data_IF_260999476262
#
_entry.id   IF_260999476262
#
_cell.length_a   1.000
_cell.length_b   1.000
_cell.length_c   1.000
_cell.angle_alpha   90.00
_cell.angle_beta   90.00
_cell.angle_gamma   90.00
#
_symmetry.space_group_name_H-M   'P 1'
#
loop_
_entity.id
_entity.type
_entity.pdbx_description
1 polymer ?
#
# COMPACT_ATOMS: atom_id res chain seq x y z
N UNK A 1 -39.13 -30.94 -13.76
CA UNK A 1 -37.47 -30.33 -13.08
C UNK A 1 -37.86 -28.84 -13.55
N UNK A 2 -38.67 -28.21 -12.26
CA UNK A 2 -39.08 -26.76 -12.61
C UNK A 2 -37.86 -26.17 -11.39
N UNK A 3 -36.62 -26.59 -11.50
CA UNK A 3 -35.96 -25.86 -10.03
C UNK A 3 -34.84 -24.37 -10.56
N UNK A 4 -34.69 -24.50 -12.02
CA UNK A 4 -33.55 -23.52 -12.70
C UNK A 4 -34.44 -22.74 -12.69
N UNK A 5 -35.55 -21.86 -12.76
CA UNK A 5 -36.40 -20.98 -13.02
C UNK A 5 -36.21 -19.84 -11.12
N UNK A 6 -36.57 -20.71 -10.65
CA UNK A 6 -36.50 -20.01 -9.16
C UNK A 6 -35.29 -19.59 -8.80
N UNK A 7 -34.00 -20.61 -8.99
CA UNK A 7 -32.81 -20.09 -8.26
C UNK A 7 -32.63 -18.84 -9.11
N UNK A 8 -32.91 -18.10 -10.34
CA UNK A 8 -32.39 -17.63 -10.98
C UNK A 8 -33.22 -16.03 -10.18
N UNK A 9 -34.45 -16.30 -10.31
CA UNK A 9 -35.06 -15.52 -9.61
C UNK A 9 -34.64 -14.73 -7.61
N UNK A 10 -34.33 -16.20 -7.26
CA UNK A 10 -34.25 -15.83 -5.93
C UNK A 10 -32.35 -15.39 -6.17
N UNK A 11 -31.49 -15.15 -7.03
CA UNK A 11 -30.50 -14.59 -7.77
C UNK A 11 -30.64 -12.99 -7.35
N UNK A 12 -31.50 -13.21 -8.75
CA UNK A 12 -31.94 -11.59 -8.49
C UNK A 12 -32.51 -10.93 -7.30
N UNK A 13 -32.61 -11.41 -6.42
CA UNK A 13 -33.26 -10.82 -5.19
C UNK A 13 -32.20 -10.72 -3.72
N UNK A 14 -30.89 -11.35 -4.47
CA UNK A 14 -29.54 -11.01 -3.26
C UNK A 14 -29.10 -9.90 -3.83
N UNK A 15 -28.30 -8.86 -2.67
CA UNK A 15 -28.00 -7.93 -2.54
C UNK A 15 -26.78 -7.72 -3.31
N UNK A 16 -26.74 -7.22 -4.73
CA UNK A 16 -25.29 -6.60 -5.56
C UNK A 16 -24.00 -7.20 -4.58
N UNK A 17 -23.98 -6.69 -3.44
CA UNK A 17 -22.62 -6.64 -2.95
C UNK A 17 -22.13 -8.54 -2.84
N UNK A 18 -23.41 -8.94 -2.74
CA UNK A 18 -23.41 -10.67 -2.84
C UNK A 18 -22.52 -11.11 -4.25
N UNK A 19 -23.80 -10.57 -5.27
CA UNK A 19 -23.51 -11.52 -6.36
C UNK A 19 -23.03 -10.66 -7.65
N UNK A 20 -21.86 -9.28 -7.16
CA UNK A 20 -20.73 -8.64 -7.98
C UNK A 20 -19.62 -9.19 -7.48
N UNK A 21 -19.02 -9.82 -6.72
CA UNK A 21 -17.91 -10.19 -6.28
C UNK A 21 -17.14 -11.40 -7.02
N UNK A 22 -17.69 -12.43 -7.67
CA UNK A 22 -17.54 -13.28 -8.77
C UNK A 22 -17.36 -12.55 -9.78
N UNK A 23 -18.23 -11.75 -10.59
CA UNK A 23 -18.32 -11.65 -11.92
C UNK A 23 -16.38 -10.63 -11.78
N UNK A 24 -16.34 -10.05 -11.01
CA UNK A 24 -15.48 -9.01 -10.57
C UNK A 24 -14.07 -9.68 -10.33
N UNK A 25 -13.88 -10.55 -9.51
CA UNK A 25 -13.21 -11.67 -9.41
C UNK A 25 -12.55 -12.38 -10.79
N UNK A 26 -13.67 -12.81 -11.67
CA UNK A 26 -13.08 -13.09 -13.10
C UNK A 26 -12.38 -12.26 -14.11
N UNK A 27 -13.50 -10.59 -13.87
CA UNK A 27 -13.09 -9.97 -14.69
C UNK A 27 -11.71 -9.17 -14.24
N UNK A 28 -11.18 -9.08 -13.23
CA UNK A 28 -9.96 -8.24 -12.67
C UNK A 28 -8.85 -9.86 -13.11
N UNK A 29 -9.16 -10.81 -12.98
CA UNK A 29 -7.80 -11.60 -12.95
C UNK A 29 -7.74 -11.73 -14.51
N UNK A 30 -8.56 -11.61 -15.64
CA UNK A 30 -8.49 -11.76 -16.57
C UNK A 30 -7.89 -10.87 -17.15
N UNK A 31 -8.31 -9.43 -16.60
CA UNK A 31 -7.48 -7.60 -17.31
C UNK A 31 -6.06 -7.66 -16.74
N UNK A 32 -5.89 -8.69 -15.46
CA UNK A 32 -4.64 -8.37 -15.09
C UNK A 32 -3.90 -9.45 -16.10
N UNK A 33 -4.40 -10.47 -16.05
CA UNK A 33 -3.44 -11.06 -17.43
C UNK A 33 -3.19 -10.56 -18.35
N UNK A 34 -3.83 -10.06 -18.87
CA UNK A 34 -4.05 -9.20 -20.22
C UNK A 34 -2.83 -7.94 -20.37
N UNK A 35 -2.78 -7.35 -19.05
CA UNK A 35 -1.92 -6.25 -18.82
C UNK A 35 -0.37 -6.51 -18.54
N UNK A 36 -0.46 -7.20 -17.03
CA UNK A 36 0.72 -7.97 -16.12
C UNK A 36 1.86 -8.12 -17.22
N UNK A 37 1.60 -8.85 -17.76
CA UNK A 37 2.98 -9.04 -19.26
C UNK A 37 3.64 -8.18 -19.66
N UNK A 38 3.20 -6.85 -19.48
CA UNK A 38 3.85 -5.57 -20.38
C UNK A 38 4.98 -5.39 -19.32
N UNK A 39 4.82 -5.78 -18.60
CA UNK A 39 5.74 -5.61 -17.24
C UNK A 39 6.85 -6.43 -16.81
N UNK A 40 8.19 -6.61 -17.41
CA UNK A 40 9.45 -7.36 -16.70
C UNK A 40 9.10 -7.72 -15.29
N UNK A 41 9.20 -6.67 -14.45
CA UNK A 41 9.19 -6.85 -13.13
C UNK A 41 7.75 -7.24 -12.23
N UNK A 42 8.59 -8.30 -11.25
CA UNK A 42 7.44 -8.95 -10.60
C UNK A 42 6.55 -7.66 -9.70
N UNK A 43 7.48 -6.95 -9.21
CA UNK A 43 7.47 -5.54 -8.54
C UNK A 43 6.44 -4.70 -9.05
N UNK A 44 7.20 -4.27 -10.75
CA UNK A 44 5.94 -3.77 -11.52
C UNK A 44 4.98 -4.11 -11.68
N UNK A 45 4.43 -5.35 -11.70
CA UNK A 45 3.14 -5.98 -11.94
C UNK A 45 2.22 -5.42 -10.80
N UNK A 46 2.74 -5.61 -9.29
CA UNK A 46 2.04 -5.62 -8.30
C UNK A 46 1.38 -4.06 -8.61
N UNK A 47 1.86 -3.27 -8.79
CA UNK A 47 1.63 -1.87 -8.74
C UNK A 47 0.23 -1.63 -9.52
N UNK A 48 0.20 -2.33 -10.44
CA UNK A 48 -1.14 -2.46 -11.96
C UNK A 48 -2.25 -2.97 -11.21
N UNK A 49 -2.36 -3.69 -10.52
CA UNK A 49 -4.09 -3.54 -10.13
C UNK A 49 -3.73 -2.64 -8.47
N UNK A 50 -3.18 -2.40 -8.05
CA UNK A 50 -2.68 -1.29 -6.94
C UNK A 50 -3.21 0.05 -7.44
N UNK A 51 -2.39 0.50 -8.63
CA UNK A 51 -2.93 1.71 -9.51
C UNK A 51 -4.32 1.95 -9.75
N UNK A 52 -4.63 0.80 -10.41
CA UNK A 52 -6.03 0.46 -10.82
C UNK A 52 -7.04 0.51 -9.76
N UNK A 53 -7.00 -0.18 -8.54
CA UNK A 53 -7.80 -0.13 -7.60
C UNK A 53 -8.13 1.41 -7.06
N UNK A 54 -6.55 1.74 -6.39
CA UNK A 54 -6.37 3.23 -6.16
C UNK A 54 -7.22 4.32 -7.14
N UNK A 55 -7.44 4.00 -8.10
CA UNK A 55 -7.90 5.30 -9.10
C UNK A 55 -9.59 5.00 -9.04
N UNK A 56 -9.88 4.00 -8.90
CA UNK A 56 -11.07 3.67 -9.32
C UNK A 56 -12.08 3.89 -7.67
N UNK A 57 -11.48 3.42 -6.79
CA UNK A 57 -11.53 4.35 -5.24
C UNK A 57 -11.53 5.51 -5.35
N UNK A 58 -10.85 6.87 -5.79
CA UNK A 58 -10.70 7.76 -5.46
C UNK A 58 -11.47 8.34 -6.73
N UNK A 59 -12.20 7.40 -7.60
CA UNK A 59 -13.17 8.57 -8.55
C UNK A 59 -14.47 7.79 -8.19
N UNK A 60 -14.77 6.79 -7.75
CA UNK A 60 -15.89 6.45 -7.06
C UNK A 60 -16.23 7.44 -5.75
N UNK A 61 -15.15 8.18 -4.93
CA UNK A 61 -15.61 8.53 -3.57
C UNK A 61 -16.20 9.87 -4.37
N UNK A 62 -15.75 10.66 -5.12
CA UNK A 62 -15.96 12.12 -5.36
C UNK A 62 -17.44 12.30 -5.65
N UNK A 63 -18.44 11.32 -5.82
CA UNK A 63 -20.19 12.04 -5.34
C UNK A 63 -20.17 12.41 -3.88
N UNK A 64 -19.71 11.65 -3.19
CA UNK A 64 -19.88 11.35 -1.73
C UNK A 64 -19.09 12.78 -1.16
N UNK A 65 -17.73 12.89 -1.59
CA UNK A 65 -17.08 13.86 -1.09
C UNK A 65 -18.34 15.24 -1.63
N UNK A 66 -18.26 15.00 -2.89
CA UNK A 66 -19.32 16.41 -3.22
C UNK A 66 -20.55 16.77 -2.01
N UNK A 67 -21.20 15.30 -1.86
CA UNK A 67 -22.69 15.53 -0.59
C UNK A 67 -21.91 16.39 0.36
N UNK A 68 -20.65 15.52 0.98
CA UNK A 68 -19.77 15.70 2.13
C UNK A 68 -19.50 17.45 2.57
N UNK A 69 -19.28 17.99 1.20
CA UNK A 69 -18.75 19.08 1.71
C UNK A 69 -19.90 20.26 1.40
N UNK A 70 -20.66 19.78 0.52
CA UNK A 70 -21.95 20.60 0.40
C UNK A 70 -23.04 20.49 1.10
N UNK A 71 -23.45 19.49 2.15
CA UNK A 71 -24.33 19.40 3.19
C UNK A 71 -23.82 18.51 4.47
N UNK A 72 -22.67 18.43 4.54
CA UNK A 72 -22.13 17.42 5.89
C UNK A 72 -22.85 16.02 5.39
N UNK A 73 -22.59 15.65 6.86
CA UNK A 73 -22.75 13.98 6.83
C UNK A 73 -23.99 13.67 6.84
N UNK A 74 -25.25 14.90 7.12
CA UNK A 74 -26.85 14.50 6.89
C UNK A 74 -26.57 14.64 5.11
N UNK A 75 -26.52 15.60 4.05
CA UNK A 75 -26.16 15.24 2.93
C UNK A 75 -25.91 14.11 2.09
N UNK A 76 -24.45 13.08 2.90
CA UNK A 76 -23.43 11.95 2.64
C UNK A 76 -24.75 10.96 2.92
N UNK A 77 -24.97 11.03 4.13
CA UNK A 77 -25.84 9.48 4.48
C UNK A 77 -27.44 9.64 3.07
N UNK A 78 -27.99 10.95 3.21
CA UNK A 78 -28.67 11.26 2.29
C UNK A 78 -28.61 10.26 0.85
N UNK A 79 -27.63 10.91 0.13
CA UNK A 79 -27.10 10.22 -1.16
C UNK A 79 -26.96 8.52 -1.07
N UNK A 80 -26.43 8.10 0.38
CA UNK A 80 -25.70 6.87 0.30
C UNK A 80 -27.66 5.89 0.60
N UNK A 81 -28.31 6.89 0.60
CA UNK A 81 -29.68 5.92 1.05
C UNK A 81 -30.62 5.38 -0.88
N UNK A 82 -30.14 6.70 -1.31
CA UNK A 82 -31.29 6.73 -3.18
C UNK A 82 -30.62 7.16 -3.77
N UNK A 83 -31.12 6.76 -4.63
CA UNK A 83 -30.60 6.64 -6.62
C UNK A 83 -29.22 6.19 -6.90
N UNK A 84 -28.99 6.79 -7.63
CA UNK A 84 -27.36 6.00 -8.58
C UNK A 84 -25.99 5.92 -7.83
N UNK A 85 -26.55 7.05 -6.43
CA UNK A 85 -25.05 6.59 -5.38
C UNK A 85 -25.31 5.76 -4.48
N UNK A 86 -26.42 5.43 -4.62
CA UNK A 86 -26.53 4.03 -3.71
C UNK A 86 -26.19 2.85 -4.41
N UNK A 87 -26.21 2.42 -5.83
CA UNK A 87 -25.73 2.05 -6.56
C UNK A 87 -24.42 1.48 -6.63
N UNK A 88 -23.99 2.60 -6.85
CA UNK A 88 -22.06 3.04 -7.10
C UNK A 88 -21.55 2.60 -5.78
N UNK A 89 -22.16 2.95 -4.84
CA UNK A 89 -21.55 1.99 -3.55
C UNK A 89 -21.58 0.69 -3.15
N UNK A 90 -22.31 0.03 -3.49
CA UNK A 90 -23.01 -1.45 -3.27
C UNK A 90 -21.92 -1.76 -4.51
N UNK A 91 -21.87 -1.24 -5.36
CA UNK A 91 -20.51 -1.96 -6.82
C UNK A 91 -19.24 -1.40 -6.16
N UNK A 92 -19.00 -0.16 -5.72
CA UNK A 92 -17.71 -0.28 -5.51
C UNK A 92 -17.26 -0.59 -4.20
N UNK A 93 -18.11 -1.07 -3.04
CA UNK A 93 -17.70 -1.67 -2.09
C UNK A 93 -17.39 -3.42 -2.47
N UNK A 94 -18.16 -3.90 -3.25
CA UNK A 94 -18.23 -5.24 -3.87
C UNK A 94 -16.49 -5.44 -5.15
N UNK A 95 -16.52 -4.27 -5.48
CA UNK A 95 -15.02 -4.00 -6.55
C UNK A 95 -14.44 -4.42 -5.30
N UNK A 96 -13.98 -3.11 -4.37
CA UNK A 96 -12.78 -3.00 -3.83
C UNK A 96 -12.67 -4.53 -2.57
N UNK A 97 -13.56 -4.97 -2.03
CA UNK A 97 -13.45 -6.30 -1.63
C UNK A 97 -12.67 -7.36 -2.44
N UNK A 98 -13.25 -7.44 -3.65
CA UNK A 98 -12.68 -8.51 -4.62
C UNK A 98 -11.41 -8.37 -4.89
N UNK A 99 -10.82 -7.14 -5.23
CA UNK A 99 -9.78 -6.59 -5.52
C UNK A 99 -8.62 -6.63 -3.99
N UNK A 100 -8.97 -6.76 -3.17
CA UNK A 100 -8.51 -7.24 -1.79
C UNK A 100 -8.44 -8.80 -1.82
N UNK A 101 -9.04 -9.76 -2.28
CA UNK A 101 -8.69 -10.77 -2.59
C UNK A 101 -7.99 -11.37 -3.20
N UNK A 102 -8.07 -10.89 -4.61
CA UNK A 102 -7.17 -10.72 -5.67
C UNK A 102 -5.47 -10.42 -5.49
N UNK A 103 -5.36 -9.54 -4.86
CA UNK A 103 -4.31 -9.14 -4.09
C UNK A 103 -4.09 -9.80 -3.35
N UNK A 104 -4.24 -10.49 -2.72
CA UNK A 104 -4.21 -11.42 -0.91
C UNK A 104 -3.75 -12.71 -2.11
N UNK A 105 -4.31 -12.93 -2.35
CA UNK A 105 -4.42 -14.42 -2.98
C UNK A 105 -3.75 -15.23 -4.51
N UNK A 106 -3.82 -13.92 -5.28
CA UNK A 106 -3.21 -14.72 -6.24
C UNK A 106 -1.43 -14.16 -7.11
N UNK A 107 -1.69 -12.38 -6.74
CA UNK A 107 -0.55 -11.59 -7.01
C UNK A 107 0.91 -11.48 -6.53
N UNK A 108 0.71 -11.22 -5.36
CA UNK A 108 1.94 -10.92 -4.84
C UNK A 108 1.97 -11.44 -3.17
N UNK A 109 1.80 -12.65 -2.86
CA UNK A 109 1.38 -12.94 -0.90
C UNK A 109 3.17 -12.26 -1.03
N UNK A 110 4.41 -12.33 -1.98
CA UNK A 110 5.73 -12.23 -1.21
C UNK A 110 6.03 -10.44 -1.11
N UNK A 111 5.12 -9.81 -1.68
CA UNK A 111 5.49 -8.46 -1.49
C UNK A 111 4.96 -7.77 -0.77
N UNK A 112 3.47 -8.41 -0.55
CA UNK A 112 2.60 -7.47 0.56
C UNK A 112 3.40 -7.76 2.17
N UNK A 113 4.22 -6.66 2.63
CA UNK A 113 4.07 -6.52 4.25
C UNK A 113 3.43 -6.94 5.16
N UNK A 114 3.31 -7.57 6.51
CA UNK A 114 3.02 -8.60 7.11
C UNK A 114 1.73 -7.57 7.77
N UNK A 115 2.72 -6.21 8.64
CA UNK A 115 1.55 -5.34 9.31
C UNK A 115 1.09 -3.94 8.19
N UNK A 116 1.53 -3.69 6.74
CA UNK A 116 1.19 -2.48 6.41
C UNK A 116 0.33 -2.82 5.48
N UNK A 117 0.24 -4.52 4.80
CA UNK A 117 -0.71 -5.39 4.14
C UNK A 117 -1.67 -5.65 4.22
N UNK A 118 -1.38 -7.42 4.81
CA UNK A 118 -2.02 -8.12 5.39
C UNK A 118 -2.92 -7.98 6.33
N UNK A 119 -2.07 -7.33 7.27
CA UNK A 119 -3.38 -7.18 8.25
C UNK A 119 -4.15 -5.98 8.25
N UNK A 120 -3.64 -4.64 7.38
CA UNK A 120 -4.23 -3.80 7.08
C UNK A 120 -4.96 -4.34 6.04
N UNK A 121 -5.11 -4.98 4.98
CA UNK A 121 -6.26 -5.48 3.76
C UNK A 121 -7.00 -6.78 4.91
N UNK A 122 -6.75 -7.27 5.44
CA UNK A 122 -7.70 -8.00 6.32
C UNK A 122 -8.88 -7.39 7.04
N UNK A 123 -8.35 -5.99 7.84
CA UNK A 123 -9.10 -5.41 8.50
C UNK A 123 -10.36 -4.61 7.23
N UNK A 124 -9.82 -4.48 5.91
CA UNK A 124 -10.31 -3.63 5.25
C UNK A 124 -11.16 -5.14 4.29
N UNK A 125 -11.18 -5.83 4.46
CA UNK A 125 -12.05 -7.24 3.57
C UNK A 125 -13.23 -7.28 5.04
N UNK A 126 -13.20 -7.22 6.68
CA UNK A 126 -13.74 -7.22 7.25
C UNK A 126 -15.05 -5.97 7.45
N UNK A 127 -14.14 -4.74 6.84
CA UNK A 127 -15.12 -3.48 6.67
C UNK A 127 -15.95 -3.55 5.71
N UNK A 128 -15.72 -4.35 4.62
CA UNK A 128 -15.74 -4.08 3.36
C UNK A 128 -17.37 -5.46 3.07
N UNK A 129 -17.35 -6.75 4.16
CA UNK A 129 -18.56 -7.51 4.61
C UNK A 129 -19.18 -6.57 5.74
N UNK A 130 -18.48 -5.64 6.47
CA UNK A 130 -19.86 -4.74 7.24
C UNK A 130 -20.53 -4.02 6.53
N UNK A 131 -19.73 -2.82 5.63
CA UNK A 131 -20.44 -2.17 4.75
C UNK A 131 -21.41 -2.74 4.04
N UNK A 132 -21.10 -3.82 3.19
CA UNK A 132 -22.34 -4.51 2.01
C UNK A 132 -23.62 -5.38 3.06
N UNK A 133 -23.38 -5.50 4.50
CA UNK A 133 -24.43 -5.69 5.07
C UNK A 133 -25.20 -4.93 5.88
N UNK A 134 -24.40 -3.38 5.98
CA UNK A 134 -25.22 -2.23 6.81
C UNK A 134 -25.54 -1.21 6.07
N UNK A 135 -26.00 -1.20 4.82
CA UNK A 135 -26.03 0.15 4.06
C UNK A 135 -26.88 1.18 5.33
N UNK A 136 -26.51 2.34 4.95
CA UNK A 136 -25.75 3.26 3.79
C UNK A 136 -24.26 2.97 4.23
N UNK A 137 -23.79 2.35 5.54
CA UNK A 137 -22.57 2.73 6.11
C UNK A 137 -21.12 2.63 4.72
N UNK A 138 -21.50 2.26 3.58
CA UNK A 138 -20.12 2.09 2.34
C UNK A 138 -20.05 3.48 1.81
N UNK A 139 -21.64 4.64 1.77
CA UNK A 139 -21.16 5.89 1.56
C UNK A 139 -19.82 6.17 2.41
N UNK A 140 -19.83 6.52 3.65
CA UNK A 140 -19.02 6.83 4.94
C UNK A 140 -17.53 6.21 4.27
N UNK A 141 -17.07 4.52 3.62
CA UNK A 141 -16.10 4.52 3.46
C UNK A 141 -15.97 4.79 2.25
N UNK A 142 -17.00 5.09 0.83
CA UNK A 142 -16.31 5.98 -0.15
C UNK A 142 -16.49 7.28 0.21
N UNK A 143 -16.83 8.45 1.18
CA UNK A 143 -15.98 9.33 1.59
C UNK A 143 -14.64 9.44 1.89
N UNK A 144 -14.06 8.42 2.65
CA UNK A 144 -12.89 8.33 2.98
C UNK A 144 -11.98 8.02 1.90
N UNK A 145 -12.27 7.30 0.73
CA UNK A 145 -12.05 6.29 -0.45
C UNK A 145 -10.89 7.46 -1.06
N UNK A 146 -11.06 9.02 -1.13
CA UNK A 146 -10.95 9.76 -1.90
C UNK A 146 -9.04 10.03 -1.12
N UNK A 147 -8.95 9.54 -0.12
CA UNK A 147 -7.84 8.66 0.55
C UNK A 147 -6.75 7.74 -0.14
N UNK A 148 -7.52 7.38 -1.06
CA UNK A 148 -6.39 6.81 -2.07
C UNK A 148 -5.60 7.26 -3.34
N UNK A 149 -5.79 8.64 -3.37
CA UNK A 149 -5.31 9.53 -4.31
C UNK A 149 -4.01 9.00 -4.02
N UNK A 150 -2.86 9.24 -3.05
CA UNK A 150 -1.52 9.16 -2.93
C UNK A 150 -1.20 7.62 -2.97
N UNK A 151 -1.94 6.97 -2.81
CA UNK A 151 -2.05 5.27 -3.10
C UNK A 151 -1.60 5.26 -4.94
N UNK A 152 -2.66 6.07 -5.63
CA UNK A 152 -2.74 6.07 -7.22
C UNK A 152 -1.44 6.87 -7.27
N UNK A 153 -1.11 7.74 -7.06
CA UNK A 153 0.16 8.64 -7.32
C UNK A 153 1.46 7.91 -6.72
N UNK A 154 1.44 6.72 -6.01
CA UNK A 154 2.44 5.89 -5.61
C UNK A 154 2.67 4.79 -6.92
N UNK A 155 1.50 4.08 -7.04
CA UNK A 155 1.11 3.26 -8.07
C UNK A 155 2.22 3.58 -9.66
N UNK A 156 1.50 4.69 -9.86
CA UNK A 156 1.44 5.45 -11.22
C UNK A 156 3.08 5.59 -11.09
N UNK A 157 3.74 6.24 -10.16
CA UNK A 157 4.99 6.21 -9.68
C UNK A 157 5.65 5.70 -10.00
N UNK A 158 5.50 4.29 -9.47
CA UNK A 158 6.27 3.13 -9.47
C UNK A 158 5.85 2.27 -11.08
N UNK A 159 5.06 2.49 -11.94
CA UNK A 159 4.79 1.68 -13.05
C UNK A 159 5.59 3.04 -13.71
N UNK A 160 5.91 4.09 -14.12
CA UNK A 160 6.70 5.63 -14.81
C UNK A 160 7.11 6.17 -13.64
N UNK A 161 8.69 5.53 -13.76
CA UNK A 161 9.10 6.30 -12.74
C UNK A 161 9.64 8.10 -13.57
N UNK A 162 9.60 8.36 -14.67
CA UNK A 162 9.43 9.47 -15.10
C UNK A 162 8.41 10.73 -14.80
N UNK A 163 6.70 10.02 -14.23
CA UNK A 163 6.06 10.88 -13.64
C UNK A 163 6.27 10.91 -12.09
N UNK A 164 7.32 10.49 -11.11
CA UNK A 164 7.43 10.31 -9.99
C UNK A 164 7.93 11.42 -9.68
N UNK A 165 7.61 12.03 -8.27
CA UNK A 165 7.44 13.38 -7.93
C UNK A 165 7.22 12.74 -5.99
N UNK A 166 8.57 13.09 -5.32
CA UNK A 166 8.47 12.79 -3.77
C UNK A 166 7.75 14.07 -2.99
N UNK A 167 7.58 14.88 -4.06
CA UNK A 167 6.87 16.59 -2.95
C UNK A 167 5.43 16.01 -3.30
N UNK A 168 5.06 15.69 -4.57
CA UNK A 168 3.86 15.43 -5.01
C UNK A 168 3.13 14.89 -3.98
N UNK A 169 3.79 13.46 -3.64
CA UNK A 169 3.58 12.48 -3.07
C UNK A 169 3.38 12.73 -1.80
N UNK A 170 4.02 13.33 -0.59
CA UNK A 170 4.14 13.62 0.29
C UNK A 170 3.00 14.91 0.52
N UNK A 171 2.88 15.68 -0.18
CA UNK A 171 1.58 16.85 -0.15
C UNK A 171 0.20 15.74 -0.28
N UNK A 172 0.26 15.07 -1.02
CA UNK A 172 -1.04 14.08 -1.22
C UNK A 172 -1.43 13.72 -0.18
N UNK A 173 -0.45 12.83 0.55
CA UNK A 173 -0.45 12.27 1.95
C UNK A 173 -0.46 13.18 2.89
N UNK A 174 -0.11 14.60 2.95
CA UNK A 174 -0.34 15.40 4.09
C UNK A 174 -2.33 15.74 3.97
N UNK A 175 -2.62 16.17 2.87
CA UNK A 175 -3.62 17.10 2.77
C UNK A 175 -5.11 15.96 2.68
N UNK A 176 -4.71 14.88 2.27
CA UNK A 176 -5.86 13.95 2.32
C UNK A 176 -5.88 12.58 3.49
N UNK A 177 -4.69 12.23 3.54
CA UNK A 177 -4.55 11.04 4.78
C UNK A 177 -4.31 11.64 6.24
N UNK A 178 -4.03 12.67 6.09
CA UNK A 178 -3.95 13.67 7.25
C UNK A 178 -5.04 14.52 7.93
N UNK A 179 -4.96 15.23 7.14
CA UNK A 179 -5.61 16.64 7.03
C UNK A 179 -7.34 16.66 7.29
N UNK A 180 -7.41 15.52 5.58
CA UNK A 180 -8.81 15.39 5.38
C UNK A 180 -9.33 13.89 6.28
N UNK A 181 -8.54 12.87 6.75
CA UNK A 181 -8.75 12.36 7.61
C UNK A 181 -9.29 12.68 9.25
N UNK A 182 -8.64 13.74 10.14
CA UNK A 182 -8.28 14.17 10.87
C UNK A 182 -9.96 14.90 11.42
N UNK A 183 -10.05 15.92 9.75
CA UNK A 183 -10.99 16.23 9.78
C UNK A 183 -12.40 15.73 9.66
N UNK A 184 -12.59 14.62 9.09
CA UNK A 184 -13.99 13.78 9.09
C UNK A 184 -13.88 12.65 10.33
N UNK A 185 -13.02 12.85 10.87
CA UNK A 185 -12.70 11.92 12.30
C UNK A 185 -13.07 12.72 13.29
N UNK A 186 -12.64 13.61 13.72
CA UNK A 186 -13.28 14.76 14.38
C UNK A 186 -14.88 15.14 13.95
N UNK A 187 -15.55 15.65 12.80
CA UNK A 187 -17.16 15.28 12.43
C UNK A 187 -17.45 13.95 12.80
N UNK A 188 -17.28 12.66 12.50
CA UNK A 188 -17.80 11.41 13.08
C UNK A 188 -17.52 11.36 14.76
N UNK A 189 -16.75 11.79 15.42
CA UNK A 189 -16.94 12.05 17.23
C UNK A 189 -18.22 12.90 17.55
N UNK A 190 -18.29 13.88 16.92
CA UNK A 190 -19.31 14.63 17.30
C UNK A 190 -20.81 13.62 17.44
N UNK A 191 -21.75 14.03 18.58
CA UNK A 191 -23.02 13.23 18.56
C UNK A 191 -24.21 13.66 17.80
N UNK A 192 -24.02 14.77 17.42
CA UNK A 192 -25.27 14.96 16.22
C UNK A 192 -24.62 14.55 15.16
N UNK A 193 -23.54 13.95 14.77
CA UNK A 193 -23.24 12.94 13.67
C UNK A 193 -23.33 11.43 13.97
N UNK A 194 -22.94 11.12 15.11
CA UNK A 194 -23.19 9.71 15.36
C UNK A 194 -25.07 9.78 15.14
N UNK A 195 -25.56 10.53 15.72
CA UNK A 195 -27.01 10.12 15.54
C UNK A 195 -27.39 10.26 14.60
N UNK A 196 -27.05 10.71 13.41
CA UNK A 196 -27.18 10.36 11.82
C UNK A 196 -27.03 8.74 11.56
N UNK A 197 -25.59 8.39 12.01
CA UNK A 197 -25.10 7.09 11.91
C UNK A 197 -25.90 5.45 13.01
N UNK A 198 -27.42 6.34 13.86
CA UNK A 198 -27.12 5.43 14.64
C UNK A 198 -27.05 4.78 15.83
N UNK A 199 -25.74 5.92 16.38
CA UNK A 199 -25.12 6.06 17.25
C UNK A 199 -23.59 4.72 16.60
N UNK A 200 -23.64 4.77 15.88
CA UNK A 200 -22.48 3.61 15.25
C UNK A 200 -20.97 4.77 15.89
N UNK A 201 -19.98 3.43 16.56
CA UNK A 201 -18.50 4.18 16.80
C UNK A 201 -17.84 3.83 15.40
N UNK A 202 -17.98 2.81 14.73
CA UNK A 202 -17.50 2.25 13.55
C UNK A 202 -16.83 3.34 12.82
N UNK A 203 -17.19 4.23 12.45
CA UNK A 203 -16.50 5.12 11.36
C UNK A 203 -15.53 6.03 12.75
N UNK A 204 -15.90 6.00 13.27
CA UNK A 204 -14.76 6.81 14.14
C UNK A 204 -13.63 5.97 14.43
N UNK A 205 -14.23 4.73 14.80
CA UNK A 205 -12.69 3.72 15.33
C UNK A 205 -12.05 3.55 14.00
N UNK A 206 -12.61 3.53 13.24
CA UNK A 206 -11.63 2.76 11.49
C UNK A 206 -11.02 4.12 11.05
N UNK A 207 -11.68 5.29 11.25
CA UNK A 207 -11.02 6.75 11.02
C UNK A 207 -9.45 6.92 11.48
N UNK A 208 -10.05 6.57 12.61
CA UNK A 208 -8.57 7.40 13.52
C UNK A 208 -7.60 5.70 13.97
N UNK A 209 -7.90 4.98 13.15
CA UNK A 209 -7.03 3.85 13.46
C UNK A 209 -6.38 3.68 12.08
N UNK A 210 -6.83 4.25 11.14
CA UNK A 210 -6.68 4.56 9.47
C UNK A 210 -5.63 5.92 9.45
N UNK A 211 -6.06 6.74 10.83
CA UNK A 211 -5.20 8.29 10.66
C UNK A 211 -3.87 7.73 11.17
N UNK A 212 -3.77 7.02 12.33
CA UNK A 212 -2.90 6.53 12.95
C UNK A 212 -1.85 5.93 11.94
N UNK A 213 -2.35 4.59 11.05
CA UNK A 213 -1.87 4.07 10.56
C UNK A 213 -0.67 5.38 9.08
N UNK A 214 -1.75 6.26 8.76
CA UNK A 214 -1.20 7.41 8.31
C UNK A 214 -0.18 8.33 8.56
N UNK A 215 -0.45 8.59 9.95
CA UNK A 215 0.82 8.77 10.45
C UNK A 215 2.14 8.70 10.41
N UNK A 216 2.39 7.43 11.06
CA UNK A 216 3.30 6.41 10.94
C UNK A 216 3.68 6.14 9.38
N UNK A 217 3.14 5.86 8.38
CA UNK A 217 3.62 6.26 6.87
C UNK A 217 4.21 7.90 6.65
N UNK A 218 3.58 8.69 6.51
CA UNK A 218 4.17 10.07 6.37
C UNK A 218 5.59 10.26 7.10
N UNK A 219 5.36 10.15 8.55
CA UNK A 219 6.85 10.24 9.49
C UNK A 219 8.08 9.41 8.61
N UNK A 220 7.54 7.94 8.24
CA UNK A 220 8.49 7.83 7.14
C UNK A 220 9.01 7.80 5.85
N UNK A 221 7.79 8.57 5.15
CA UNK A 221 8.00 9.21 3.84
C UNK A 221 8.53 10.32 4.03
N UNK A 222 8.50 11.66 4.94
CA UNK A 222 9.38 12.35 5.30
C UNK A 222 10.87 11.91 5.50
N UNK A 223 10.53 10.99 6.39
CA UNK A 223 12.25 10.27 7.13
C UNK A 223 13.18 10.40 5.45
N UNK A 224 12.89 9.24 4.93
CA UNK A 224 13.66 8.86 4.16
C UNK A 224 13.67 10.05 2.80
N UNK A 225 12.62 11.40 2.78
CA UNK A 225 12.73 12.15 1.93
C UNK A 225 13.70 12.89 2.29
N UNK A 226 13.87 12.95 3.55
CA UNK A 226 15.08 14.18 4.16
C UNK A 226 16.08 13.71 3.77
N UNK A 227 16.53 12.30 4.55
CA UNK A 227 17.63 11.28 3.96
C UNK A 227 18.09 11.48 2.74
N UNK A 228 17.36 10.90 1.25
CA UNK A 228 17.68 11.47 0.01
C UNK A 228 18.50 12.53 -0.16
N UNK A 229 17.86 13.55 0.00
CA UNK A 229 17.87 15.28 -0.03
C UNK A 229 18.95 15.43 0.70
N UNK A 230 19.64 14.85 2.10
CA UNK A 230 21.24 14.64 2.41
C UNK A 230 22.05 14.27 1.86
N UNK A 231 21.98 13.29 1.25
CA UNK A 231 22.76 12.30 0.44
C UNK A 231 23.33 12.79 -0.64
N UNK A 232 22.19 13.75 -1.41
CA UNK A 232 22.45 14.24 -2.97
C UNK A 232 23.43 15.66 -2.55
N UNK A 233 22.85 16.06 -1.27
CA UNK A 233 23.82 17.06 -1.16
C UNK A 233 25.20 16.88 -0.57
N UNK A 234 25.55 15.68 0.08
CA UNK A 234 27.03 15.13 0.61
C UNK A 234 27.64 14.63 -1.05
N UNK A 235 26.73 14.16 -1.79
CA UNK A 235 27.37 13.65 -2.50
C UNK A 235 27.69 14.72 -3.82
N UNK A 236 26.96 15.69 -3.78
CA UNK A 236 27.66 16.81 -5.00
C UNK A 236 29.07 17.68 -4.27
N UNK A 237 28.81 17.95 -2.78
CA UNK A 237 30.11 18.22 -2.13
C UNK A 237 31.26 17.35 -2.83
N UNK A 238 31.14 16.18 -2.56
CA UNK A 238 32.46 14.96 -2.88
C UNK A 238 32.54 15.29 -4.18
N UNK A 239 31.91 15.52 -4.97
CA UNK A 239 32.39 15.64 -6.67
C UNK A 239 32.67 17.35 -6.59
N UNK A 240 32.43 18.11 -6.03
CA UNK A 240 32.74 19.44 -6.19
C UNK A 240 34.11 18.99 -5.33
N UNK A 241 34.74 18.84 -4.60
CA UNK A 241 35.98 18.58 -3.96
C UNK A 241 37.19 17.91 -4.68
N UNK A 242 36.33 16.52 -5.55
CA UNK A 242 37.32 16.00 -6.00
C UNK A 242 37.70 16.57 -7.51
N UNK A 243 36.52 17.39 -7.76
CA UNK A 243 36.86 18.63 -9.53
C UNK A 243 38.01 19.70 -9.19
N UNK A 244 37.95 19.95 -7.90
CA UNK A 244 38.79 20.90 -6.89
C UNK A 244 40.16 20.66 -6.91
N UNK A 245 40.54 19.64 -7.06
CA UNK A 245 42.03 18.72 -6.43
C UNK A 245 41.94 18.69 -7.95
N UNK A 246 41.46 18.41 -8.81
CA UNK A 246 42.23 17.89 -9.91
C UNK A 246 42.79 19.33 -10.82
N UNK A 247 42.02 20.10 -10.40
CA UNK A 247 42.57 21.38 -10.97
C UNK A 247 43.24 22.10 -10.19
N UNK A 248 43.82 21.97 -8.91
CA UNK A 248 44.36 22.62 -8.47
C UNK A 248 46.36 21.33 -8.40
N UNK A 249 46.36 20.17 -8.88
CA UNK A 249 47.19 19.43 -9.40
C UNK A 249 47.90 20.35 -10.64
N UNK A 250 47.63 21.00 -11.53
CA UNK A 250 48.57 21.46 -12.08
C UNK A 250 49.04 20.65 -13.28
N UNK A 251 48.87 19.59 -13.35
CA UNK A 251 49.37 18.83 -14.42
C UNK A 251 49.01 19.21 -16.36
N UNK A 252 50.13 20.18 -16.28
CA UNK A 252 50.38 21.06 -18.16
C UNK A 252 50.68 19.36 -18.89
N UNK A 253 49.61 18.59 -19.16
CA UNK A 253 49.40 17.92 -19.87
C UNK A 253 48.73 18.12 -21.54
N UNK A 254 49.03 18.83 -22.36
CA UNK A 254 48.48 19.02 -23.41
C UNK A 254 47.99 18.43 -24.26
N UNK A 255 46.90 17.43 -23.34
CA UNK A 255 46.13 16.36 -24.44
C UNK A 255 45.25 17.12 -25.75
N UNK A 256 45.15 16.77 -26.92
CA UNK A 256 44.29 17.17 -27.58
C UNK A 256 43.03 17.09 -27.57
N UNK A 257 42.05 17.86 -26.74
CA UNK A 257 40.50 17.37 -26.23
C UNK A 257 40.04 17.85 -27.79
N UNK A 258 38.71 16.30 -27.80
CA UNK A 258 38.40 16.48 -29.00
C UNK A 258 37.12 17.11 -28.62
N UNK A 259 37.01 18.50 -29.24
CA UNK A 259 35.97 18.93 -29.20
C UNK A 259 34.33 18.57 -29.17
N UNK A 260 34.48 18.53 -27.36
CA UNK A 260 32.81 17.76 -26.89
C UNK A 260 32.41 19.12 -26.47
N UNK A 261 30.88 19.04 -27.10
CA UNK A 261 29.92 19.63 -26.71
C UNK A 261 29.54 20.38 -25.74
N UNK A 262 29.57 21.23 -25.17
CA UNK A 262 28.82 22.10 -24.20
C UNK A 262 27.63 21.62 -23.54
N UNK A 263 28.24 21.25 -22.41
CA UNK A 263 27.01 20.86 -21.04
C UNK A 263 26.19 22.47 -20.45
N UNK A 264 25.04 22.11 -21.30
CA UNK A 264 23.72 22.65 -21.03
C UNK A 264 24.05 22.15 -18.73
N UNK A 265 23.65 23.84 -18.04
CA UNK A 265 23.84 23.85 -16.36
C UNK A 265 22.91 22.87 -16.29
N UNK A 266 22.32 21.52 -16.93
CA UNK A 266 20.98 20.83 -15.96
C UNK A 266 21.21 20.88 -14.81
N UNK A 267 20.52 21.17 -14.39
CA UNK A 267 19.81 21.00 -12.73
C UNK A 267 19.77 20.02 -12.42
N UNK A 268 20.68 19.35 -11.46
CA UNK A 268 20.65 17.71 -11.43
C UNK A 268 19.01 17.51 -11.13
N UNK A 269 18.51 16.68 -11.98
CA UNK A 269 16.81 16.26 -11.73
C UNK A 269 17.36 15.41 -10.57
N UNK A 270 16.71 15.75 -9.44
CA UNK A 270 16.29 14.74 -8.29
C UNK A 270 15.41 13.28 -8.42
N UNK A 271 15.35 13.60 -9.90
CA UNK A 271 14.29 11.86 -10.20
C UNK A 271 15.17 10.79 -9.49
N UNK A 272 14.85 10.03 -8.27
CA UNK A 272 15.52 9.16 -8.08
C UNK A 272 16.03 7.89 -9.35
N UNK A 273 16.82 7.43 -9.52
CA UNK A 273 17.30 6.70 -10.53
C UNK A 273 16.46 4.91 -10.57
N UNK A 274 16.42 4.54 -9.62
CA UNK A 274 15.83 3.55 -9.27
C UNK A 274 14.61 3.59 -7.79
N UNK A 275 13.47 2.83 -8.17
CA UNK A 275 12.31 2.37 -7.05
C UNK A 275 12.22 2.11 -6.29
N UNK A 276 14.24 1.45 -5.83
CA UNK A 276 14.13 0.42 -4.63
C UNK A 276 14.28 1.33 -3.48
N UNK A 277 14.96 2.68 -3.30
CA UNK A 277 14.92 3.40 -2.49
C UNK A 277 13.87 4.45 -1.71
N UNK A 278 12.83 3.94 -2.38
CA UNK A 278 11.53 4.67 -1.27
C UNK A 278 11.37 4.36 0.39
N UNK A 279 11.57 4.92 1.24
CA UNK A 279 10.81 4.45 2.39
C UNK A 279 9.23 4.10 2.91
N UNK A 280 8.54 4.58 1.63
CA UNK A 280 7.17 4.14 2.18
C UNK A 280 6.91 2.67 1.36
N UNK A 281 7.73 1.92 0.85
CA UNK A 281 8.44 0.50 0.72
C UNK A 281 8.32 0.33 1.68
N UNK A 282 7.92 -0.64 2.52
CA UNK A 282 8.35 -1.16 3.99
C UNK A 282 9.27 -2.21 3.53
N UNK A 283 10.71 -2.10 4.04
CA UNK A 283 11.86 -2.74 4.01
C UNK A 283 11.55 -4.42 3.98
N UNK A 284 11.62 -5.35 3.06
CA UNK A 284 11.44 -6.54 2.80
C UNK A 284 11.54 -7.24 4.13
N UNK A 285 11.08 -8.26 5.02
CA UNK A 285 11.31 -9.47 5.13
C UNK A 285 12.37 -9.89 4.75
N UNK A 286 13.68 -10.31 5.00
CA UNK A 286 14.34 -11.37 3.87
C UNK A 286 13.81 -12.56 3.89
N UNK A 287 13.24 -12.70 3.06
CA UNK A 287 12.23 -14.31 2.78
C UNK A 287 13.64 -14.89 2.17
N UNK A 288 13.65 -16.10 2.82
CA UNK A 288 14.57 -17.54 1.66
C UNK A 288 14.42 -17.32 0.87
N UNK A 289 15.18 -17.39 -0.23
CA UNK A 289 15.62 -17.63 -1.92
C UNK A 289 14.21 -18.47 -2.13
N UNK A 290 12.62 -17.67 -2.88
CA UNK A 290 11.96 -18.38 -3.26
C UNK A 290 12.09 -19.26 -4.26
N UNK A 291 12.20 -20.81 -3.96
CA UNK A 291 11.86 -22.28 -4.69
C UNK A 291 10.95 -22.06 -5.71
N UNK A 292 11.33 -21.05 -7.05
CA UNK A 292 9.98 -20.83 -8.33
C UNK A 292 9.15 -21.62 -8.29
N UNK A 293 8.05 -21.28 -7.47
CA UNK A 293 6.81 -22.85 -7.97
C UNK A 293 6.71 -21.87 -9.27
N UNK A 294 6.87 -23.00 -10.46
CA UNK A 294 6.37 -23.04 -11.95
C UNK A 294 5.29 -21.75 -12.11
N UNK A 295 5.22 -21.11 -12.38
CA UNK A 295 4.37 -19.83 -13.59
C UNK A 295 3.34 -20.49 -14.08
N UNK A 296 2.77 -21.91 -14.18
CA UNK A 296 1.67 -22.48 -14.56
C UNK A 296 0.63 -23.13 -14.08
N UNK A 297 -0.04 -22.23 -13.50
CA UNK A 297 -1.18 -22.67 -13.04
C UNK A 297 -2.82 -22.13 -13.76
N UNK A 298 -2.34 -21.85 -15.33
CA UNK A 298 -3.10 -22.32 -15.99
C UNK A 298 -2.11 -22.82 -17.35
N UNK A 299 -2.07 -23.86 -17.63
CA UNK A 299 -1.68 -24.48 -19.37
C UNK A 299 -1.92 -23.50 -20.17
N UNK A 300 -0.60 -23.10 -20.88
CA UNK A 300 -1.15 -22.30 -21.91
C UNK A 300 -2.05 -23.90 -22.69
N UNK A 301 -3.29 -23.43 -23.30
CA UNK A 301 -4.43 -24.26 -24.13
C UNK A 301 -3.79 -24.25 -25.47
N UNK A 302 -2.81 -24.56 -26.36
CA UNK A 302 -2.95 -24.88 -27.68
C UNK A 302 -4.48 -25.34 -27.97
N UNK A 303 -4.94 -24.59 -28.68
CA UNK A 303 -6.54 -25.30 -29.31
C UNK A 303 -6.18 -26.52 -29.81
N UNK A 304 -6.32 -27.57 -29.70
CA UNK A 304 -6.63 -28.88 -30.45
C UNK A 304 -7.85 -29.24 -31.01
N UNK A 305 -8.09 -28.70 -31.80
CA UNK A 305 -9.25 -29.62 -32.56
C UNK A 305 -9.04 -31.24 -32.68
N UNK A 306 -9.68 -31.46 -31.67
CA UNK A 306 -9.25 -33.08 -31.71
C UNK A 306 -10.63 -33.74 -30.80
N UNK A 307 -11.85 -34.67 -31.03
CA UNK A 307 -12.26 -35.17 -30.66
C UNK A 307 -12.23 -36.22 -29.82
N UNK A 308 -12.16 -36.64 -28.94
CA UNK A 308 -12.30 -37.42 -27.50
C UNK A 308 -10.69 -36.74 -26.25
N UNK A 309 -10.83 -36.54 -25.17
CA UNK A 309 -10.27 -36.14 -23.77
C UNK A 309 -10.89 -36.81 -23.01
N UNK A 310 -9.88 -37.78 -21.99
CA UNK A 310 -10.48 -38.61 -20.74
C UNK A 310 -10.59 -37.51 -19.94
N UNK A 311 -11.90 -36.73 -18.98
CA UNK A 311 -12.03 -36.39 -18.20
C UNK A 311 -11.20 -36.02 -16.69
N UNK A 312 -10.39 -35.30 -16.37
CA UNK A 312 -9.36 -35.54 -15.47
C UNK A 312 -10.15 -36.02 -14.18
N UNK A 313 -9.72 -37.34 -13.62
CA UNK A 313 -10.42 -37.63 -11.97
C UNK A 313 -10.50 -36.84 -11.02
N UNK A 314 -11.61 -36.55 -10.54
CA UNK A 314 -11.90 -35.30 -9.38
C UNK A 314 -10.90 -36.55 -8.12
N UNK A 315 -10.21 -35.69 -7.53
CA UNK A 315 -9.10 -36.07 -6.35
C UNK A 315 -10.68 -36.84 -5.10
N UNK A 316 -10.09 -38.16 -4.84
CA UNK A 316 -10.94 -38.66 -3.88
C UNK A 316 -11.07 -37.98 -2.48
N UNK A 317 -12.41 -38.24 -1.91
CA UNK A 317 -12.18 -37.87 -0.06
C UNK A 317 -11.18 -38.02 0.45
N UNK A 318 -10.80 -39.81 -0.09
CA UNK A 318 -9.33 -40.13 0.69
C UNK A 318 -7.71 -39.49 0.46
N UNK A 319 -8.09 -38.97 -0.82
CA UNK A 319 -6.96 -38.28 -1.35
C UNK A 319 -6.45 -36.78 -0.27
N UNK A 320 -7.68 -36.45 -0.60
CA UNK A 320 -7.95 -34.79 0.21
C UNK A 320 -7.67 -35.22 1.84
N UNK A 321 -8.41 -36.14 2.33
CA UNK A 321 -8.09 -36.11 3.74
C UNK A 321 -6.64 -36.88 3.94
N UNK A 322 -5.80 -37.52 3.07
CA UNK A 322 -4.26 -38.02 3.01
C UNK A 322 -3.49 -36.72 2.96
N UNK A 323 -4.07 -35.60 2.47
CA UNK A 323 -3.15 -34.06 2.43
C UNK A 323 -3.38 -33.63 3.75
N UNK A 324 -4.27 -33.54 4.26
CA UNK A 324 -4.64 -32.73 5.55
C UNK A 324 -3.43 -32.51 6.70
N UNK A 325 -2.82 -34.01 7.14
CA UNK A 325 -1.63 -33.65 7.54
C UNK A 325 -0.29 -33.06 7.50
N UNK A 326 -0.83 -33.22 6.13
CA UNK A 326 1.26 -32.44 5.67
C UNK A 326 0.20 -30.64 5.38
N UNK A 327 -0.70 -30.52 4.99
CA UNK A 327 -1.00 -29.48 5.19
C UNK A 327 -1.42 -28.70 6.34
N UNK A 328 -1.17 -29.50 7.49
CA UNK A 328 -1.09 -29.15 9.23
C UNK A 328 0.21 -28.47 9.10
N UNK A 329 1.04 -29.40 9.29
CA UNK A 329 2.81 -29.80 9.10
C UNK A 329 2.87 -28.26 8.67
N UNK A 330 2.55 -28.08 7.31
CA UNK A 330 2.82 -26.59 6.67
C UNK A 330 2.75 -25.59 7.30
N UNK A 331 1.20 -25.15 8.13
CA UNK A 331 0.42 -24.50 8.51
C UNK A 331 1.50 -24.16 9.90
N UNK A 332 1.60 -25.07 10.95
CA UNK A 332 2.87 -25.31 12.08
C UNK A 332 4.20 -24.41 11.60
N UNK A 333 4.77 -25.13 10.31
CA UNK A 333 5.97 -24.47 9.69
C UNK A 333 5.70 -22.95 9.62
N UNK A 334 4.97 -22.70 9.06
CA UNK A 334 4.52 -20.97 8.94
C UNK A 334 4.46 -20.16 10.16
N UNK A 335 3.30 -21.00 11.10
CA UNK A 335 3.04 -20.41 12.30
C UNK A 335 4.39 -20.07 13.02
N UNK A 336 5.36 -21.05 13.28
CA UNK A 336 7.16 -21.01 13.61
C UNK A 336 7.74 -19.96 13.31
N UNK A 337 7.61 -20.09 11.97
CA UNK A 337 8.50 -18.73 10.83
C UNK A 337 7.97 -17.29 11.30
N UNK A 338 6.79 -17.15 11.37
CA UNK A 338 5.96 -16.20 11.87
C UNK A 338 6.39 -15.65 13.09
N UNK A 339 6.15 -16.72 14.23
CA UNK A 339 6.31 -15.68 15.45
C UNK A 339 7.84 -15.49 15.74
N UNK A 340 9.31 -16.11 15.06
CA UNK A 340 10.54 -15.99 14.92
C UNK A 340 11.06 -14.82 14.34
N UNK A 341 10.32 -14.47 13.51
CA UNK A 341 9.97 -13.16 12.75
C UNK A 341 9.74 -12.09 13.14
N UNK A 342 8.74 -12.00 13.85
CA UNK A 342 8.32 -11.18 14.74
C UNK A 342 9.54 -11.03 15.97
N UNK A 343 9.77 -12.16 16.08
CA UNK A 343 10.43 -11.55 18.01
C UNK A 343 12.36 -11.00 17.01
N UNK A 344 12.54 -11.43 16.24
CA UNK A 344 14.05 -10.97 15.53
C UNK A 344 13.75 -9.22 14.73
N UNK A 345 12.16 -9.18 14.79
CA UNK A 345 11.81 -7.63 14.15
C UNK A 345 11.86 -6.69 15.56
N UNK A 346 11.21 -7.70 17.04
CA UNK A 346 10.94 -7.00 17.83
C UNK A 346 12.38 -6.62 18.69
N UNK A 347 13.61 -8.15 18.67
CA UNK A 347 14.91 -7.81 18.85
C UNK A 347 15.56 -6.32 18.12
N UNK A 348 15.34 -6.46 17.37
CA UNK A 348 16.26 -5.54 16.52
C UNK A 348 15.64 -3.78 17.09
N UNK A 349 14.56 -3.79 16.80
CA UNK A 349 14.01 -2.42 17.59
C UNK A 349 14.30 -2.16 19.10
N UNK A 350 14.19 -3.38 19.62
CA UNK A 350 14.91 -3.11 21.15
C UNK A 350 16.01 -2.65 21.04
N UNK A 351 16.94 -2.99 20.07
CA UNK A 351 18.48 -3.13 20.38
C UNK A 351 18.21 -1.46 19.65
N UNK A 352 18.01 -1.13 18.32
CA UNK A 352 18.05 0.34 18.37
C UNK A 352 17.27 1.33 19.26
N UNK A 353 16.74 1.11 20.26
CA UNK A 353 15.73 1.75 21.18
C UNK A 353 17.25 1.72 22.56
N UNK A 354 18.04 0.62 22.66
CA UNK A 354 18.93 0.11 23.62
C UNK A 354 20.34 1.63 23.34
N UNK A 355 20.58 1.38 21.75
CA UNK A 355 21.54 2.44 21.12
C UNK A 355 21.27 3.84 21.19
N UNK A 356 19.93 4.25 21.17
CA UNK A 356 19.68 5.96 21.33
C UNK A 356 19.55 5.95 22.25
N UNK A 357 18.96 5.33 23.46
CA UNK A 357 19.54 5.48 25.03
C UNK A 357 20.79 5.61 25.02
N UNK A 358 21.42 4.98 24.90
CA UNK A 358 22.84 5.36 24.80
C UNK A 358 23.76 6.26 24.58
N UNK A 359 22.79 6.57 23.30
CA UNK A 359 24.05 8.17 22.28
C UNK A 359 22.98 9.22 23.14
N UNK A 360 21.45 9.29 23.78
CA UNK A 360 21.32 10.36 24.59
C UNK A 360 22.01 10.47 25.67
N UNK A 361 22.40 8.99 26.56
CA UNK A 361 23.37 9.37 27.94
C UNK A 361 24.24 9.80 27.60
N UNK A 362 25.32 9.35 26.55
CA UNK A 362 26.25 9.83 26.49
C UNK A 362 26.42 11.47 25.72
N UNK A 363 25.42 11.83 24.74
CA UNK A 363 25.24 13.28 25.39
C UNK A 363 24.66 14.56 26.46
N UNK A 364 24.28 13.84 27.42
CA UNK A 364 24.07 14.29 28.93
C UNK A 364 25.57 14.05 29.36
N UNK A 365 26.00 13.42 29.11
CA UNK A 365 27.47 13.11 30.19
C UNK A 365 28.14 14.32 29.24
N UNK A 366 28.34 14.34 28.31
CA UNK A 366 29.64 15.38 27.61
C UNK A 366 28.72 16.86 27.78
N UNK A 367 27.45 17.06 28.16
CA UNK A 367 26.83 18.64 28.28
C UNK A 367 27.28 18.36 29.76
N UNK A 368 26.80 17.33 30.97
CA UNK A 368 27.74 17.57 32.31
C UNK A 368 29.03 17.90 32.55
N UNK A 369 30.01 17.25 31.67
CA UNK A 369 31.38 17.26 31.32
C UNK A 369 31.66 18.87 31.05
N UNK A 370 31.53 19.62 30.24
CA UNK A 370 31.28 20.82 29.30
C UNK A 370 30.90 22.11 30.43
N UNK A 371 29.65 21.58 31.22
CA UNK A 371 28.96 22.71 32.34
C UNK A 371 30.20 22.59 33.42
N UNK A 372 30.79 21.23 33.82
CA UNK A 372 31.50 21.47 35.33
C UNK A 372 33.03 22.23 34.84
N UNK A 373 33.80 22.00 33.58
CA UNK A 373 34.55 22.57 33.01
C UNK A 373 34.20 24.18 33.07
N UNK A 374 33.03 24.79 32.29
CA UNK A 374 32.97 26.20 32.94
C UNK A 374 32.60 26.54 34.16
N UNK A 375 32.70 25.88 34.99
CA UNK A 375 32.03 26.49 36.53
C UNK A 375 33.50 26.21 37.24
N UNK A 376 34.70 25.84 36.83
CA UNK A 376 35.97 25.50 37.38
C UNK A 376 35.95 24.74 38.80
N UNK A 377 35.23 23.81 38.44
CA UNK A 377 34.81 22.99 39.68
C UNK A 377 36.22 21.59 39.70
N UNK A 378 37.05 21.92 38.52
CA UNK A 378 38.29 20.94 38.44
C UNK A 378 39.59 21.63 38.96
N UNK A 379 39.96 22.55 38.77
CA UNK A 379 40.74 22.84 39.50
C UNK A 379 41.40 23.47 41.27
N UNK A 380 40.40 22.50 41.99
CA UNK A 380 40.56 22.48 43.31
C UNK A 380 41.27 20.67 43.92
#
# INVERSE_FOLDING_TARGET
MPVLPDALERARELPLGITLPAPFFLGMVAWYNLVAPRWTSERKRAYVLSCLSALTMTLASLPFLYAYVSGGILALWTAGQEGWTKTLQDIAVAWFGTYLLVIGYVAYKNEVGMLTGWIHHSVYLVLMVYCARTPPMSCIFLLAAVMELPTFDLGLSSLFPQVRSDERFLALMMTTRIMFNAWILVDFTRPTSRAITGGSLVPTVMLALALALHVSWMHGGVTGYLRRRTKVATDAKVAQQAADVVVASGEDTPFLVPATPALDPMTPSLSPTTPDESPLVTPRTPGQAATSIRDNFFPNIPIPTMPNLPIPAIPTLSDMAAALPQAKANLNQLQFGLTEAVNRRWEEQREKLAAHRGALAARGEALLRRRRWESGEDDE
#
